data_IF_850046574429
#
_entry.id   IF_850046574429
#
_cell.length_a   1.000
_cell.length_b   1.000
_cell.length_c   1.000
_cell.angle_alpha   90.00
_cell.angle_beta   90.00
_cell.angle_gamma   90.00
#
_symmetry.space_group_name_H-M   'P 1'
#
loop_
_entity.id
_entity.type
_entity.pdbx_description
1 polymer ?
#
# COMPACT_ATOMS: atom_id res chain seq x y z
N UNK A 1 -15.21 -10.77 -16.84
CA UNK A 1 -13.17 -10.64 -16.38
C UNK A 1 -12.73 -10.47 -17.66
N UNK A 2 -12.07 -9.35 -18.00
CA UNK A 2 -10.94 -9.39 -19.40
C UNK A 2 -10.14 -9.86 -19.11
N UNK A 3 -10.09 -11.03 -20.22
CA UNK A 3 -9.24 -12.10 -19.93
C UNK A 3 -7.31 -11.67 -19.35
N UNK A 4 -6.71 -12.02 -18.49
CA UNK A 4 -5.46 -11.73 -17.99
C UNK A 4 -4.37 -12.13 -18.92
N UNK A 5 -4.65 -13.21 -19.86
CA UNK A 5 -3.67 -13.15 -21.42
C UNK A 5 -3.87 -11.56 -22.03
N UNK A 6 -5.27 -11.22 -22.35
CA UNK A 6 -5.21 -9.59 -23.02
C UNK A 6 -4.45 -8.83 -22.77
N UNK A 7 -4.26 -8.56 -21.59
CA UNK A 7 -3.39 -7.16 -20.54
C UNK A 7 -2.16 -7.68 -20.55
N UNK A 8 -1.23 -9.07 -20.79
CA UNK A 8 0.02 -8.89 -20.91
C UNK A 8 0.06 -8.95 -22.49
N UNK A 9 -0.96 -9.75 -23.27
CA UNK A 9 -0.42 -8.94 -24.41
C UNK A 9 -0.36 -7.45 -25.06
N UNK A 10 -1.32 -6.81 -24.34
CA UNK A 10 -0.82 -4.94 -24.43
C UNK A 10 0.06 -4.45 -23.94
N UNK A 11 1.01 -5.25 -22.69
CA UNK A 11 2.32 -5.13 -21.77
C UNK A 11 3.26 -5.45 -22.68
N UNK A 12 3.29 -6.95 -23.33
CA UNK A 12 4.18 -7.08 -24.43
C UNK A 12 3.83 -6.46 -25.58
N UNK A 13 3.22 -5.69 -26.52
CA UNK A 13 2.43 -5.08 -27.74
C UNK A 13 3.09 -3.39 -27.46
N UNK A 14 3.78 -3.28 -26.37
CA UNK A 14 3.81 -1.78 -25.86
C UNK A 14 5.08 -1.36 -25.14
N UNK A 15 5.88 -2.51 -26.14
CA UNK A 15 7.73 -2.51 -26.36
C UNK A 15 7.75 -3.14 -24.52
N UNK A 16 7.34 -3.84 -23.91
CA UNK A 16 7.97 -4.37 -22.78
C UNK A 16 7.84 -3.48 -21.58
N UNK A 17 7.35 -3.77 -20.14
CA UNK A 17 8.02 -2.83 -19.52
C UNK A 17 9.75 -3.14 -18.88
N UNK A 18 10.05 -2.65 -19.49
CA UNK A 18 11.86 -2.95 -18.93
C UNK A 18 11.93 -2.39 -17.65
N UNK A 19 13.07 -3.37 -17.02
CA UNK A 19 13.63 -2.56 -15.66
C UNK A 19 14.27 -1.34 -15.62
N UNK A 20 13.65 -0.58 -14.97
CA UNK A 20 14.20 0.38 -14.93
C UNK A 20 15.50 0.90 -14.51
N UNK A 21 16.76 1.51 -14.94
CA UNK A 21 17.96 1.76 -14.36
C UNK A 21 17.93 1.97 -13.00
N UNK A 22 19.06 1.71 -12.25
CA UNK A 22 19.60 1.82 -11.16
C UNK A 22 19.34 3.24 -10.82
N UNK A 23 18.31 3.71 -9.37
CA UNK A 23 17.96 4.94 -8.73
C UNK A 23 19.62 5.58 -8.37
N UNK A 24 20.04 6.88 -8.94
CA UNK A 24 20.67 7.48 -8.21
C UNK A 24 20.89 6.99 -7.06
N UNK A 25 20.52 7.37 -6.27
CA UNK A 25 20.54 6.93 -4.76
C UNK A 25 19.74 6.67 -3.53
N UNK A 26 20.10 6.08 -2.62
CA UNK A 26 18.70 5.99 -1.68
C UNK A 26 19.44 6.86 -0.47
N UNK A 27 18.01 7.63 0.18
CA UNK A 27 17.70 8.71 1.06
C UNK A 27 16.75 7.77 2.02
N UNK A 28 17.03 8.43 3.37
CA UNK A 28 15.87 7.99 4.39
C UNK A 28 15.31 9.71 4.29
N UNK A 29 13.86 9.24 4.19
CA UNK A 29 12.52 10.16 4.72
C UNK A 29 11.59 10.23 5.81
N UNK A 30 11.30 11.19 6.36
CA UNK A 30 10.10 10.75 7.52
C UNK A 30 9.22 10.40 6.60
N UNK A 31 8.19 9.31 7.29
CA UNK A 31 6.44 9.04 6.84
C UNK A 31 6.11 10.23 6.49
N UNK A 32 5.95 11.23 7.70
CA UNK A 32 5.22 12.47 7.83
C UNK A 32 5.81 13.46 6.10
N UNK A 33 7.66 13.06 5.61
CA UNK A 33 7.20 13.69 4.39
C UNK A 33 6.67 13.41 3.23
N UNK A 34 6.11 12.28 2.90
CA UNK A 34 5.85 11.39 2.14
C UNK A 34 4.59 11.50 1.81
N UNK A 35 3.66 11.42 3.29
CA UNK A 35 2.09 10.78 3.30
C UNK A 35 1.72 11.98 4.09
N UNK A 36 0.57 12.40 3.63
CA UNK A 36 -0.73 12.69 4.34
C UNK A 36 -1.35 11.53 5.04
N UNK A 37 -1.03 11.61 6.75
CA UNK A 37 -1.81 10.47 7.67
C UNK A 37 -2.91 10.94 8.33
N UNK A 38 -3.86 10.21 7.54
CA UNK A 38 -5.32 10.37 8.37
C UNK A 38 -5.96 9.44 9.22
N UNK A 39 -6.70 9.48 10.26
CA UNK A 39 -7.47 8.48 10.91
C UNK A 39 -8.23 7.89 10.95
N UNK A 40 -8.64 6.45 10.66
CA UNK A 40 -9.78 5.57 10.68
C UNK A 40 -10.57 6.42 11.71
N UNK A 41 -11.97 5.17 11.75
CA UNK A 41 -13.18 5.89 12.60
C UNK A 41 -13.46 4.58 13.22
N UNK A 42 -13.67 4.54 14.84
CA UNK A 42 -14.32 3.90 15.80
C UNK A 42 -15.41 3.31 14.75
N UNK A 43 -15.69 2.16 14.77
CA UNK A 43 -17.18 1.66 14.65
C UNK A 43 -16.77 0.36 15.53
N UNK A 44 -18.03 0.16 16.63
CA UNK A 44 -17.99 -1.38 17.15
C UNK A 44 -19.09 -2.17 16.22
N UNK A 45 -18.72 -3.43 16.89
CA UNK A 45 -19.29 -4.45 16.12
C UNK A 45 -21.15 -4.44 16.67
N UNK A 46 -21.81 -3.66 17.23
CA UNK A 46 -23.06 -3.73 17.74
C UNK A 46 -23.51 -2.72 16.83
N UNK A 47 -22.57 -1.43 16.10
CA UNK A 47 -22.78 -0.15 14.92
C UNK A 47 -22.33 -0.74 13.86
N UNK A 48 -22.10 -1.87 13.17
CA UNK A 48 -22.61 -2.18 12.22
C UNK A 48 -23.38 -3.29 11.66
N UNK A 49 -24.11 -2.62 10.86
CA UNK A 49 -24.96 -2.80 9.57
C UNK A 49 -24.43 -3.77 8.60
N UNK A 50 -24.59 -5.25 8.28
CA UNK A 50 -23.86 -6.14 7.56
C UNK A 50 -24.42 -5.35 5.60
N UNK A 51 -23.29 -5.73 5.39
CA UNK A 51 -23.78 -4.67 3.30
C UNK A 51 -22.35 -5.35 2.50
N UNK A 52 -21.92 -4.59 1.72
CA UNK A 52 -21.10 -4.77 0.43
C UNK A 52 -19.65 -3.85 0.86
N UNK A 53 -19.56 -2.70 2.22
CA UNK A 53 -18.33 -2.31 2.25
C UNK A 53 -17.31 -3.00 2.93
N UNK A 54 -16.45 -2.69 2.44
CA UNK A 54 -15.10 -3.70 3.44
C UNK A 54 -15.03 -2.50 4.28
N UNK A 55 -14.61 -3.61 5.26
CA UNK A 55 -14.02 -2.61 6.68
C UNK A 55 -13.14 -3.14 7.23
N UNK A 56 -11.96 -2.51 7.09
CA UNK A 56 -10.34 -2.75 7.30
C UNK A 56 -10.21 -2.25 9.07
N UNK A 57 -9.70 -3.67 9.23
CA UNK A 57 -9.58 -3.22 11.01
C UNK A 57 -7.69 -3.65 10.68
N UNK A 58 -6.96 -3.60 11.94
CA UNK A 58 -5.56 -3.82 12.32
C UNK A 58 -5.52 -5.12 12.49
N UNK A 59 -5.82 -6.03 11.51
CA UNK A 59 -5.14 -7.67 11.44
C UNK A 59 -3.70 -7.65 10.46
N UNK A 60 -3.28 -8.80 9.93
CA UNK A 60 -2.34 -9.14 9.52
C UNK A 60 -2.78 -9.67 8.24
N UNK A 61 -4.17 -10.59 7.79
CA UNK A 61 -4.31 -11.46 7.29
C UNK A 61 -5.75 -10.69 6.57
N UNK A 62 -6.33 -11.44 5.07
CA UNK A 62 -7.18 -10.95 4.26
C UNK A 62 -7.26 -9.61 4.11
N UNK A 63 -6.11 -8.76 3.59
CA UNK A 63 -6.02 -7.42 2.89
C UNK A 63 -6.63 -6.39 4.28
N UNK A 64 -6.59 -7.03 5.21
CA UNK A 64 -7.15 -5.80 6.37
C UNK A 64 -8.17 -6.23 6.25
N UNK A 65 -9.14 -6.48 5.66
CA UNK A 65 -10.76 -6.93 5.89
C UNK A 65 -11.03 -7.87 6.95
N UNK A 66 -11.80 -7.03 7.95
CA UNK A 66 -12.33 -8.21 9.50
C UNK A 66 -13.97 -8.27 9.22
N UNK A 67 -14.13 -7.02 8.54
CA UNK A 67 -15.85 -6.94 8.50
C UNK A 67 -16.43 -6.52 7.18
N UNK A 68 -17.66 -6.67 6.80
CA UNK A 68 -18.50 -6.15 5.49
C UNK A 68 -19.69 -5.13 6.45
N UNK A 69 -19.85 -3.92 5.86
CA UNK A 69 -20.64 -2.86 6.64
C UNK A 69 -21.58 -2.19 5.46
N UNK A 70 -22.80 -1.63 5.60
CA UNK A 70 -24.01 -0.99 4.84
C UNK A 70 -23.65 0.31 4.67
N UNK A 71 -22.97 0.90 5.70
CA UNK A 71 -23.31 2.40 5.56
C UNK A 71 -21.84 2.96 6.03
N UNK A 72 -21.10 3.96 5.12
CA UNK A 72 -19.78 4.39 4.94
C UNK A 72 -19.85 5.24 6.33
N UNK A 73 -18.71 5.57 6.74
CA UNK A 73 -18.58 6.88 8.09
C UNK A 73 -17.50 7.79 7.19
N UNK A 74 -17.29 8.43 7.99
CA UNK A 74 -15.82 9.77 7.55
C UNK A 74 -14.87 9.13 7.26
N UNK A 75 -14.24 7.87 7.58
CA UNK A 75 -13.26 7.31 7.47
C UNK A 75 -13.12 5.98 5.93
N UNK A 76 -14.23 6.46 5.15
CA UNK A 76 -14.21 5.94 3.93
C UNK A 76 -13.70 6.42 2.98
N UNK A 77 -12.34 5.44 1.97
CA UNK A 77 -11.53 5.92 1.30
C UNK A 77 -11.36 5.11 0.27
N UNK A 78 -10.72 4.98 -0.52
CA UNK A 78 -9.75 4.54 -2.00
C UNK A 78 -8.92 5.13 -1.82
N UNK A 79 -8.09 4.21 -3.25
CA UNK A 79 -6.37 4.12 -3.39
C UNK A 79 -5.50 4.81 -2.30
N UNK A 80 -5.61 4.16 -1.33
CA UNK A 80 -4.89 4.42 -0.29
C UNK A 80 -3.89 3.39 0.57
N UNK A 81 -3.44 3.51 0.85
CA UNK A 81 -1.99 2.41 1.75
C UNK A 81 -2.98 2.91 3.64
N UNK A 82 -3.55 1.77 4.17
CA UNK A 82 -3.75 1.76 5.13
C UNK A 82 -2.72 0.95 6.25
N UNK A 83 -2.35 1.51 6.92
CA UNK A 83 -1.27 0.88 8.18
C UNK A 83 -1.61 1.26 9.37
N UNK A 84 -1.75 -0.33 9.70
CA UNK A 84 -1.99 -1.34 11.34
C UNK A 84 -1.39 0.25 11.98
N UNK A 85 -1.65 1.00 13.21
CA UNK A 85 -0.69 1.28 14.05
C UNK A 85 -0.82 0.83 15.60
N UNK A 86 -2.11 -0.06 15.91
CA UNK A 86 -2.08 -1.03 16.71
C UNK A 86 -2.65 -2.04 16.52
N UNK A 87 -2.70 -3.99 17.04
CA UNK A 87 -2.74 -4.89 16.80
C UNK A 87 -1.96 -5.79 16.22
N UNK A 88 -2.46 -5.68 14.71
CA UNK A 88 -0.74 -6.62 14.21
C UNK A 88 -0.27 -5.00 13.19
N UNK A 89 0.97 -4.51 14.14
CA UNK A 89 1.64 -3.36 14.03
C UNK A 89 2.31 -3.48 13.37
N UNK A 90 2.39 -2.10 12.35
CA UNK A 90 2.84 -1.87 10.89
C UNK A 90 2.34 -2.38 9.27
N UNK A 91 1.94 -3.84 9.76
CA UNK A 91 0.96 -4.43 8.93
C UNK A 91 0.29 -3.47 7.96
N UNK A 92 0.62 -3.26 6.98
CA UNK A 92 0.35 -1.93 5.79
C UNK A 92 -0.61 -3.34 4.45
N UNK A 93 -1.59 -2.63 4.21
CA UNK A 93 -2.34 -2.70 2.50
C UNK A 93 -2.84 -1.87 1.39
N UNK A 94 -2.66 -1.95 0.22
CA UNK A 94 -3.08 -1.11 -0.45
C UNK A 94 -4.72 -1.14 -0.86
N UNK A 95 -5.53 -0.82 -0.86
CA UNK A 95 -6.83 -0.66 -1.11
C UNK A 95 -6.90 0.43 -2.40
N UNK A 96 -7.02 -0.38 -3.47
CA UNK A 96 -7.76 0.49 -4.70
C UNK A 96 -9.60 0.76 -5.00
N UNK A 97 -10.02 -0.36 -3.74
CA UNK A 97 -11.30 0.28 -3.70
C UNK A 97 -11.68 0.93 -2.56
N UNK A 98 -13.11 1.07 -2.97
CA UNK A 98 -13.78 1.97 -1.27
C UNK A 98 -13.57 1.10 -0.30
N UNK A 99 -13.40 1.57 0.78
CA UNK A 99 -13.79 1.13 1.80
C UNK A 99 -13.72 2.09 3.19
N UNK A 100 -13.71 1.77 4.67
CA UNK A 100 -14.38 1.64 5.35
C UNK A 100 -13.16 1.62 6.89
N UNK A 101 -12.24 2.42 7.52
CA UNK A 101 -11.10 2.02 8.18
C UNK A 101 -11.26 2.23 9.30
N UNK A 102 -11.19 1.24 10.51
CA UNK A 102 -11.33 1.39 12.05
C UNK A 102 -9.91 2.15 12.45
N UNK A 103 -10.26 2.82 13.72
CA UNK A 103 -9.34 3.62 14.61
C UNK A 103 -8.09 3.46 14.48
N UNK A 104 -8.07 1.72 14.33
CA UNK A 104 -6.62 1.20 14.85
C UNK A 104 -5.61 1.32 13.34
N UNK A 105 -6.30 1.64 12.10
CA UNK A 105 -5.36 2.04 11.45
C UNK A 105 -5.16 3.56 10.50
N UNK A 106 -4.39 3.52 10.35
CA UNK A 106 -4.26 5.29 9.60
C UNK A 106 -4.25 4.79 8.40
N UNK A 107 -4.59 5.84 7.34
CA UNK A 107 -5.01 5.99 5.67
C UNK A 107 -3.59 7.02 5.13
N UNK A 108 -2.95 6.49 4.61
CA UNK A 108 -2.07 7.33 3.95
C UNK A 108 -2.01 7.55 2.65
N UNK A 109 -1.82 9.14 2.14
CA UNK A 109 -1.78 9.34 0.61
C UNK A 109 -0.80 10.19 0.53
N UNK A 110 -0.26 9.75 -0.49
CA UNK A 110 0.63 10.90 -1.42
C UNK A 110 1.17 11.97 -0.80
N UNK A 111 1.59 13.25 -0.64
CA UNK A 111 1.84 14.52 -0.39
C UNK A 111 2.23 15.11 -1.47
N UNK A 112 3.35 14.69 -2.60
CA UNK A 112 4.06 15.37 -3.45
C UNK A 112 3.76 14.43 -5.31
N UNK A 113 2.85 13.69 -4.91
CA UNK A 113 2.58 12.82 -6.04
C UNK A 113 1.21 12.37 -6.11
N UNK A 114 0.23 11.89 -7.10
CA UNK A 114 -0.80 11.33 -7.28
C UNK A 114 -0.93 10.05 -6.57
N UNK A 115 -2.15 9.43 -5.67
CA UNK A 115 -1.88 8.12 -5.13
C UNK A 115 -1.74 7.17 -6.58
N UNK A 116 -0.51 6.39 -6.64
CA UNK A 116 -0.62 5.52 -7.97
C UNK A 116 -0.11 4.15 -7.24
N UNK A 117 -0.92 3.38 -7.64
CA UNK A 117 -1.02 1.81 -6.77
C UNK A 117 1.06 0.88 -6.88
N UNK A 118 1.42 1.28 -7.97
CA UNK A 118 2.87 1.03 -8.16
C UNK A 118 3.93 1.49 -6.82
N UNK A 119 3.39 3.14 -6.42
CA UNK A 119 4.28 3.47 -5.91
C UNK A 119 3.89 3.17 -4.39
N UNK A 120 2.66 3.19 -3.93
CA UNK A 120 1.87 3.43 -2.68
C UNK A 120 2.55 1.79 -2.38
N UNK A 121 2.60 0.58 -3.00
CA UNK A 121 2.68 -0.90 -3.21
C UNK A 121 4.49 -0.96 -2.81
N UNK A 122 5.26 0.13 -3.76
CA UNK A 122 6.83 0.46 -3.41
C UNK A 122 7.05 0.93 -1.64
N UNK A 123 6.33 1.76 -1.13
CA UNK A 123 6.10 2.54 0.17
C UNK A 123 5.58 1.26 0.99
N UNK A 124 4.76 0.89 0.35
CA UNK A 124 4.23 -0.35 1.55
C UNK A 124 5.30 -1.36 2.13
N UNK A 125 6.52 -1.78 0.83
CA UNK A 125 7.23 -2.63 1.33
C UNK A 125 8.39 -1.76 1.96
N UNK A 126 8.37 -0.68 2.40
CA UNK A 126 9.90 0.20 2.54
C UNK A 126 9.81 0.39 4.00
N UNK A 127 7.73 0.68 5.05
CA UNK A 127 7.42 0.96 5.88
C UNK A 127 7.31 -0.64 6.79
N UNK A 128 6.60 -1.63 6.00
CA UNK A 128 6.73 -2.80 6.45
C UNK A 128 8.41 -3.39 7.11
N UNK A 129 9.71 -3.14 6.16
CA UNK A 129 10.54 -3.40 6.95
C UNK A 129 11.06 -2.82 8.13
N UNK A 130 9.95 -1.93 8.20
CA UNK A 130 10.28 -1.20 9.89
C UNK A 130 9.51 -2.24 10.95
N UNK A 131 8.98 -3.54 10.61
CA UNK A 131 8.44 -3.90 11.56
C UNK A 131 8.97 -4.57 12.21
N UNK A 132 10.17 -4.94 12.75
CA UNK A 132 10.84 -5.49 13.37
C UNK A 132 11.14 -4.22 15.04
N UNK A 133 11.30 -2.84 14.48
CA UNK A 133 11.25 -1.94 15.54
C UNK A 133 10.09 -1.57 16.63
N UNK A 134 9.24 -2.59 15.84
CA UNK A 134 7.57 -1.92 16.61
C UNK A 134 7.18 -3.42 17.01
N UNK A 135 6.80 -3.32 18.76
CA UNK A 135 6.05 -4.72 19.36
C UNK A 135 4.81 -4.05 19.64
N UNK A 136 4.16 -4.78 20.55
CA UNK A 136 2.71 -4.53 21.23
C UNK A 136 2.75 -3.43 22.54
N UNK A 137 4.05 -3.67 23.61
CA UNK A 137 4.58 -2.91 24.20
C UNK A 137 5.15 -1.79 23.56
N UNK A 138 5.57 -1.62 22.23
CA UNK A 138 6.10 0.09 21.18
C UNK A 138 5.60 -0.47 20.07
N UNK A 139 4.19 0.45 19.83
CA UNK A 139 3.32 0.74 19.22
C UNK A 139 3.49 1.46 17.96
N UNK A 140 3.40 1.70 16.94
CA UNK A 140 3.92 2.47 15.66
C UNK A 140 2.36 3.75 15.81
N UNK A 141 2.44 4.37 16.75
CA UNK A 141 1.36 5.15 16.97
C UNK A 141 1.68 6.73 15.66
N UNK A 142 0.38 7.21 16.24
CA UNK A 142 0.55 8.37 14.91
C UNK A 142 2.22 9.42 15.22
N UNK A 143 2.38 9.75 15.89
CA UNK A 143 3.44 10.18 16.43
C UNK A 143 4.83 9.96 15.89
N UNK A 144 5.22 8.38 16.37
CA UNK A 144 6.17 7.55 15.47
C UNK A 144 5.93 7.05 14.37
N UNK A 145 4.71 6.86 14.09
CA UNK A 145 4.84 6.69 12.63
C UNK A 145 5.24 7.70 11.39
N UNK A 146 4.76 9.07 12.41
CA UNK A 146 5.09 10.41 11.76
C UNK A 146 6.80 10.37 11.42
N UNK A 147 7.52 10.05 12.44
CA UNK A 147 9.16 10.14 12.98
C UNK A 147 9.46 9.07 12.41
N UNK A 148 8.55 8.37 11.91
CA UNK A 148 9.32 7.17 11.34
C UNK A 148 10.26 7.41 10.13
N UNK A 149 11.52 6.88 9.49
CA UNK A 149 12.15 7.16 8.28
C UNK A 149 11.98 5.74 7.54
N UNK A 150 11.93 6.29 6.52
CA UNK A 150 11.93 4.86 5.33
C UNK A 150 12.82 5.31 4.62
N UNK A 151 13.61 4.14 3.84
CA UNK A 151 14.35 4.36 2.41
C UNK A 151 13.80 4.54 1.72
N UNK A 152 14.13 5.45 0.72
CA UNK A 152 13.52 5.47 -0.42
C UNK A 152 14.73 6.02 -2.03
N UNK A 153 14.14 5.65 -3.15
CA UNK A 153 15.27 5.98 -4.06
C UNK A 153 15.18 7.22 -4.40
N UNK A 154 15.89 8.12 -4.94
CA UNK A 154 15.89 9.95 -4.99
C UNK A 154 16.28 10.00 -6.55
N UNK A 155 16.11 10.93 -6.90
CA UNK A 155 16.34 11.80 -8.30
C UNK A 155 17.33 12.80 -8.38
N UNK A 156 18.06 13.47 -9.06
CA UNK A 156 19.16 13.90 -8.98
C UNK A 156 19.00 15.13 -8.47
N UNK A 157 17.71 15.66 -7.68
CA UNK A 157 17.34 16.84 -6.89
C UNK A 157 17.38 16.10 -5.27
N UNK A 158 17.76 14.88 -4.76
CA UNK A 158 17.55 14.42 -4.05
C UNK A 158 15.93 14.18 -3.51
N UNK A 159 15.35 14.49 -4.37
CA UNK A 159 13.66 14.11 -3.93
C UNK A 159 13.60 12.66 -4.11
N UNK A 160 12.18 11.94 -3.33
CA UNK A 160 11.26 10.88 -3.97
C UNK A 160 11.73 10.69 -5.26
N UNK A 161 12.08 9.40 -6.02
CA UNK A 161 11.90 9.26 -7.41
C UNK A 161 10.68 8.38 -7.30
N UNK A 162 9.75 9.05 -7.15
CA UNK A 162 8.14 8.15 -7.61
C UNK A 162 8.21 8.33 -9.25
N UNK A 163 9.12 8.61 -10.31
CA UNK A 163 8.63 7.84 -11.05
C UNK A 163 9.30 6.29 -11.71
N UNK A 164 10.44 6.36 -11.06
CA UNK A 164 11.57 5.07 -10.53
C UNK A 164 10.33 4.06 -9.79
N UNK A 165 10.07 4.28 -8.82
CA UNK A 165 8.61 3.57 -7.61
C UNK A 165 7.98 2.89 -8.72
N UNK A 166 7.46 4.19 -9.69
CA UNK A 166 6.36 2.96 -10.27
C UNK A 166 6.61 2.33 -11.48
N UNK A 167 7.62 2.80 -11.96
CA UNK A 167 8.14 1.87 -13.30
C UNK A 167 8.82 0.72 -12.68
N UNK A 168 9.70 0.11 -11.48
CA UNK A 168 9.92 -0.81 -10.72
C UNK A 168 8.97 -1.41 -10.49
N UNK A 169 7.20 -0.93 -9.90
CA UNK A 169 6.56 -1.46 -9.46
C UNK A 169 5.54 -2.51 -10.54
N UNK A 170 5.72 -1.45 -11.70
CA UNK A 170 4.94 -2.22 -13.30
C UNK A 170 5.90 -3.44 -13.76
N UNK A 171 7.52 -3.44 -13.54
CA UNK A 171 8.16 -4.43 -13.55
C UNK A 171 7.85 -4.94 -13.10
N UNK A 172 8.00 -5.42 -11.99
CA UNK A 172 7.88 -6.42 -10.77
C UNK A 172 6.47 -7.25 -10.97
N UNK A 173 5.34 -6.68 -11.18
CA UNK A 173 4.17 -6.83 -11.08
C UNK A 173 4.12 -7.80 -13.30
N UNK A 174 5.12 -7.39 -13.93
CA UNK A 174 5.39 -8.25 -15.31
C UNK A 174 5.66 -9.47 -15.11
N UNK A 175 7.03 -9.52 -14.03
CA UNK A 175 7.59 -10.49 -14.05
C UNK A 175 6.93 -11.97 -12.73
N UNK A 176 6.03 -11.50 -12.28
CA UNK A 176 5.09 -11.74 -11.39
C UNK A 176 4.31 -13.08 -12.19
N UNK A 177 3.84 -12.23 -13.14
CA UNK A 177 2.50 -12.75 -13.85
C UNK A 177 3.50 -13.67 -14.82
N UNK A 178 4.26 -13.33 -15.60
CA UNK A 178 5.12 -13.90 -16.38
C UNK A 178 5.29 -15.65 -15.60
N UNK A 179 6.13 -15.18 -14.32
CA UNK A 179 6.35 -16.67 -13.72
C UNK A 179 5.08 -17.42 -13.16
N UNK A 180 3.97 -16.98 -13.01
CA UNK A 180 2.87 -17.57 -12.92
C UNK A 180 2.44 -18.17 -14.01
N UNK A 181 2.41 -17.54 -15.31
CA UNK A 181 2.29 -17.82 -16.73
C UNK A 181 3.15 -19.52 -16.63
N UNK A 182 4.44 -19.20 -16.39
CA UNK A 182 5.76 -20.05 -16.94
C UNK A 182 4.95 -21.79 -15.98
N UNK A 183 4.45 -21.19 -14.84
CA UNK A 183 4.35 -22.32 -13.98
C UNK A 183 2.76 -23.30 -14.32
N UNK A 184 1.88 -22.53 -14.82
CA UNK A 184 0.34 -22.95 -14.88
C UNK A 184 0.57 -23.61 -16.40
N UNK A 185 1.66 -23.36 -17.70
CA UNK A 185 1.98 -24.24 -18.80
C UNK A 185 3.19 -24.96 -18.17
N UNK A 186 3.45 -25.76 -17.47
CA UNK A 186 4.69 -26.68 -17.03
C UNK A 186 3.69 -27.57 -16.40
N UNK A 187 2.37 -27.55 -16.38
CA UNK A 187 1.27 -28.95 -15.40
C UNK A 187 0.41 -28.90 -16.52
#
# INVERSE_FOLDING_TARGET
>A
MKNTSCLLVELHNRGGVKQPANPVKWKEFYVDDIFTISPGKRLTKADMDSGNIPFIGATDSNNGITNWIATPNSSFDRNVLGVNYNGSVVENFYHGYGCVFSDDVKRLHLKSYADNKFVLLFCKVAILQQKVKYTYGYKFNGQRMERQKILLPTDEQDSPDYTYMEQYGKWMMVQMYQYYFDYINLR
#
